data_IF_659535623785
#
_entry.id   IF_659535623785
#
_cell.length_a   1.000
_cell.length_b   1.000
_cell.length_c   1.000
_cell.angle_alpha   90.00
_cell.angle_beta   90.00
_cell.angle_gamma   90.00
#
_symmetry.space_group_name_H-M   'P 1'
#
loop_
_entity.id
_entity.type
_entity.pdbx_description
1 polymer ?
#
# COMPACT_ATOMS: atom_id res chain seq x y z
N UNK A 1 -13.12 -0.72 9.93
CA UNK A 1 -12.43 1.37 9.80
C UNK A 1 -11.33 1.02 8.34
N UNK A 2 -11.43 2.85 8.33
CA UNK A 2 -10.80 2.32 6.73
C UNK A 2 -9.82 3.82 6.30
N UNK A 3 -8.78 3.87 6.15
CA UNK A 3 -7.60 4.56 6.40
C UNK A 3 -7.34 4.85 4.42
N UNK A 4 -7.71 6.09 4.51
CA UNK A 4 -6.76 6.83 2.93
C UNK A 4 -5.49 7.38 2.80
N UNK A 5 -4.99 6.86 1.78
CA UNK A 5 -3.69 7.43 1.16
C UNK A 5 -3.81 7.97 -0.01
N UNK A 6 -2.91 9.10 0.07
CA UNK A 6 -2.50 9.63 -1.60
C UNK A 6 -1.22 9.08 -2.17
N UNK A 7 -1.39 8.87 -3.30
CA UNK A 7 0.40 8.55 -3.69
C UNK A 7 1.54 8.19 -3.39
N UNK A 8 1.98 9.24 -3.02
CA UNK A 8 3.35 9.51 -2.69
C UNK A 8 3.38 9.26 -0.92
N UNK A 9 2.44 8.85 -0.54
CA UNK A 9 2.45 8.81 0.91
C UNK A 9 2.49 7.14 1.38
N UNK A 10 2.32 6.49 0.36
CA UNK A 10 2.38 5.51 0.39
C UNK A 10 4.41 5.01 0.56
N UNK A 11 4.75 5.38 0.36
CA UNK A 11 6.23 5.76 0.29
C UNK A 11 7.13 5.20 1.62
N UNK A 12 5.85 6.46 2.59
CA UNK A 12 6.21 6.79 4.05
C UNK A 12 5.51 5.43 5.28
N UNK A 13 6.22 4.72 6.10
CA UNK A 13 5.69 3.65 6.76
C UNK A 13 4.86 4.22 7.91
N UNK A 14 5.30 5.74 8.43
CA UNK A 14 4.55 6.49 9.54
C UNK A 14 3.47 6.43 8.72
N UNK A 15 2.85 6.60 8.18
CA UNK A 15 1.53 7.14 7.30
C UNK A 15 0.50 6.29 7.45
N UNK A 16 0.77 5.13 6.72
CA UNK A 16 -0.01 3.74 7.23
C UNK A 16 -0.06 2.92 8.21
N UNK A 17 1.41 3.27 8.95
CA UNK A 17 1.41 2.87 10.66
C UNK A 17 0.28 3.51 11.68
N UNK A 18 0.13 4.90 11.72
CA UNK A 18 -0.67 5.77 12.02
C UNK A 18 -2.34 5.38 11.63
N UNK A 19 -2.21 5.23 10.80
CA UNK A 19 -4.26 4.66 10.26
C UNK A 19 -4.32 3.54 11.01
N UNK A 20 -3.20 2.01 11.22
CA UNK A 20 -3.61 0.94 11.34
C UNK A 20 -3.46 0.84 13.18
N UNK A 21 -2.54 2.20 13.50
CA UNK A 21 -2.80 2.13 15.00
C UNK A 21 -4.20 3.06 15.35
N UNK A 22 -4.70 3.81 14.69
CA UNK A 22 -5.88 4.22 15.09
C UNK A 22 -7.17 3.35 14.41
N UNK A 23 -6.49 2.08 14.12
CA UNK A 23 -7.92 0.59 14.10
C UNK A 23 -8.33 0.57 12.28
N UNK A 24 -7.50 1.38 11.35
CA UNK A 24 -7.71 0.84 10.24
C UNK A 24 -7.71 -0.39 10.18
N UNK A 25 -8.98 -0.94 9.39
CA UNK A 25 -8.52 -2.51 8.68
C UNK A 25 -8.29 -2.82 7.25
N UNK A 26 -8.66 -1.64 6.68
CA UNK A 26 -8.07 -1.58 5.42
C UNK A 26 -7.65 -0.24 4.74
N UNK A 27 -6.46 0.01 4.36
CA UNK A 27 -5.86 1.06 3.34
C UNK A 27 -6.01 1.08 1.88
N UNK A 28 -7.12 2.26 1.58
CA UNK A 28 -7.49 2.57 0.51
C UNK A 28 -6.53 3.60 0.35
N UNK A 29 -5.85 2.98 -1.41
CA UNK A 29 -4.71 4.26 -1.92
C UNK A 29 -4.62 4.70 -2.97
N UNK A 30 -5.07 5.54 -3.28
CA UNK A 30 -5.23 6.47 -4.52
C UNK A 30 -4.36 7.44 -5.23
N UNK A 31 -3.40 6.38 -6.36
CA UNK A 31 -2.25 6.72 -6.90
C UNK A 31 -2.38 7.34 -8.09
N UNK A 32 -1.57 7.93 -8.79
CA UNK A 32 -0.77 7.99 -10.10
C UNK A 32 0.67 8.07 -9.94
N UNK A 33 0.83 6.66 -9.98
CA UNK A 33 2.52 6.23 -10.19
C UNK A 33 2.57 5.93 -11.26
N UNK A 34 3.92 5.85 -11.73
CA UNK A 34 4.31 5.63 -12.92
C UNK A 34 6.21 6.00 -13.23
N UNK A 35 6.35 6.42 -14.00
CA UNK A 35 7.78 6.57 -14.62
C UNK A 35 7.96 7.70 -15.78
N UNK A 36 9.35 8.44 -15.38
CA UNK A 36 9.43 9.10 -16.46
C UNK A 36 10.76 7.98 -17.43
N UNK A 37 10.85 9.07 -19.22
CA UNK A 37 11.43 8.11 -19.79
C UNK A 37 12.65 7.59 -19.21
N UNK A 38 13.65 8.32 -18.54
CA UNK A 38 14.69 7.96 -18.33
C UNK A 38 14.68 7.04 -17.16
N UNK A 39 13.78 6.76 -16.47
CA UNK A 39 13.60 5.56 -15.40
C UNK A 39 13.67 3.76 -16.00
N UNK A 40 13.99 3.28 -15.22
CA UNK A 40 13.75 1.94 -15.41
C UNK A 40 12.47 1.91 -15.29
N UNK A 41 11.57 1.25 -16.26
CA UNK A 41 10.03 1.19 -15.52
C UNK A 41 9.75 -0.19 -15.06
N UNK A 42 10.93 -1.16 -14.99
CA UNK A 42 10.54 -2.46 -14.03
C UNK A 42 11.17 -2.12 -12.63
N UNK A 43 12.21 -0.66 -12.20
CA UNK A 43 12.43 -0.49 -11.07
C UNK A 43 11.10 0.22 -10.09
N UNK A 44 10.41 1.12 -11.03
CA UNK A 44 9.72 1.98 -10.99
C UNK A 44 7.87 1.32 -10.41
N UNK A 45 8.16 -0.43 -11.18
CA UNK A 45 6.99 -1.32 -10.79
C UNK A 45 7.28 -1.91 -9.78
N UNK A 46 8.69 -2.44 -9.26
CA UNK A 46 8.91 -2.93 -8.40
C UNK A 46 8.67 -2.23 -7.38
N UNK A 47 9.31 -1.12 -6.96
CA UNK A 47 9.15 -0.15 -5.76
C UNK A 47 7.36 0.53 -5.69
N UNK A 48 6.08 -0.17 -6.29
CA UNK A 48 4.88 0.37 -6.50
C UNK A 48 4.45 -0.84 -5.96
N UNK A 49 4.55 -2.18 -6.14
CA UNK A 49 4.28 -3.28 -5.02
C UNK A 49 5.26 -3.78 -4.18
N UNK A 50 6.33 -3.29 -3.94
CA UNK A 50 6.90 -3.46 -2.82
C UNK A 50 6.39 -2.89 -1.49
N UNK A 51 6.03 -1.40 -1.67
CA UNK A 51 5.60 -0.60 -1.18
C UNK A 51 3.97 -1.28 -0.53
N UNK A 52 3.23 -1.96 -1.25
CA UNK A 52 1.88 -1.94 -0.97
C UNK A 52 2.31 -3.27 -0.30
N UNK A 53 2.86 -4.43 -0.88
CA UNK A 53 2.86 -5.58 0.09
C UNK A 53 3.48 -5.28 1.46
N UNK A 54 4.72 -4.58 1.55
CA UNK A 54 5.13 -3.65 2.94
C UNK A 54 3.74 -3.38 3.60
N UNK A 55 3.08 -2.51 3.58
CA UNK A 55 2.18 -1.91 3.93
C UNK A 55 1.17 -2.41 4.54
N UNK A 56 0.60 -3.48 3.66
CA UNK A 56 -0.28 -4.33 4.19
C UNK A 56 0.74 -5.51 5.56
N UNK A 57 1.31 -6.28 4.82
CA UNK A 57 2.35 -7.29 5.68
C UNK A 57 2.65 -6.26 7.40
N UNK A 58 3.33 -5.26 7.36
CA UNK A 58 3.87 -4.67 8.65
C UNK A 58 2.94 -4.07 9.34
N UNK A 59 1.60 -3.88 8.67
CA UNK A 59 0.49 -3.06 9.37
C UNK A 59 -0.69 -4.16 10.01
N UNK A 60 -0.43 -5.44 9.22
CA UNK A 60 -1.48 -6.65 9.42
C UNK A 60 -2.82 -5.83 9.24
N UNK A 61 -2.79 -5.38 8.04
CA UNK A 61 -4.04 -4.80 7.00
C UNK A 61 -4.20 -4.98 5.71
N UNK A 62 -5.97 -5.36 5.05
CA UNK A 62 -5.72 -5.00 3.30
C UNK A 62 -5.14 -3.58 3.18
N UNK A 63 -4.96 -3.84 1.68
CA UNK A 63 -4.49 -2.92 0.91
C UNK A 63 -5.49 -2.81 0.14
N UNK A 64 -6.20 -1.71 -0.52
CA UNK A 64 -6.81 -1.99 -1.68
C UNK A 64 -6.00 -0.51 -2.49
N UNK A 65 -5.17 -0.32 -3.27
CA UNK A 65 -4.66 0.37 -4.35
C UNK A 65 -5.15 0.52 -5.58
N UNK A 66 -5.60 1.75 -5.89
CA UNK A 66 -5.88 2.03 -7.45
C UNK A 66 -4.62 2.65 -7.60
N UNK A 67 -4.12 2.32 -9.42
CA UNK A 67 -3.13 3.42 -9.67
C UNK A 67 -3.70 3.71 -11.08
N UNK A 68 -3.26 5.23 -11.56
CA UNK A 68 -3.76 5.80 -13.11
C UNK A 68 -3.09 5.19 -14.26
N UNK A 69 -3.59 4.52 -15.11
CA UNK A 69 -3.55 4.11 -16.84
C UNK A 69 -3.25 4.99 -17.66
N UNK A 70 -1.70 4.38 -18.32
CA UNK A 70 -1.87 5.78 -19.24
C UNK A 70 -0.63 6.81 -19.83
N UNK A 71 -0.82 7.65 -20.40
CA UNK A 71 0.11 8.92 -20.80
C UNK A 71 -0.05 9.54 -20.17
N UNK A 72 0.91 10.88 -19.87
CA UNK A 72 0.60 12.01 -19.80
C UNK A 72 2.26 12.95 -20.02
N UNK A 73 1.82 13.82 -21.26
CA UNK A 73 3.10 14.55 -21.80
C UNK A 73 4.03 13.06 -22.61
N UNK A 74 5.41 13.00 -21.58
CA UNK A 74 6.42 11.53 -21.13
C UNK A 74 6.18 10.78 -20.33
N UNK A 75 5.37 11.18 -19.68
CA UNK A 75 5.22 10.34 -18.60
C UNK A 75 4.40 9.01 -18.08
N UNK A 76 4.64 7.91 -18.21
CA UNK A 76 4.27 6.88 -18.31
C UNK A 76 3.60 6.44 -17.08
N UNK A 77 2.39 6.05 -16.79
CA UNK A 77 1.26 5.17 -15.47
C UNK A 77 0.90 3.91 -15.92
N UNK A 78 1.72 3.08 -15.65
CA UNK A 78 1.74 1.55 -15.21
C UNK A 78 -0.09 0.89 -14.99
N UNK A 79 -0.52 1.61 -14.34
CA UNK A 79 -1.54 0.99 -13.64
C UNK A 79 -0.99 -0.32 -12.49
N UNK A 80 -1.01 -1.73 -12.39
CA UNK A 80 -1.01 -2.21 -11.55
C UNK A 80 -1.75 -2.39 -10.32
N UNK A 81 -3.28 -1.89 -10.19
CA UNK A 81 -3.78 -1.73 -9.46
C UNK A 81 -4.16 -3.18 -8.33
N UNK A 82 -4.17 -3.01 -7.12
CA UNK A 82 -3.96 -4.72 -7.01
C UNK A 82 -4.75 -4.24 -5.13
N UNK A 83 -5.30 -5.84 -4.63
CA UNK A 83 -5.91 -5.61 -3.74
C UNK A 83 -4.67 -6.54 -2.40
N UNK A 84 -4.31 -6.27 -1.66
CA UNK A 84 -3.32 -7.30 -0.95
C UNK A 84 -3.46 -7.39 0.52
N UNK A 85 -4.02 -8.58 0.89
CA UNK A 85 -3.79 -8.89 2.53
C UNK A 85 -3.00 -8.96 3.73
N UNK A 86 -3.22 -9.02 4.43
CA UNK A 86 -2.75 -8.85 5.93
C UNK A 86 -1.40 -9.43 6.16
N UNK A 87 -1.27 -10.27 5.24
CA UNK A 87 -0.27 -11.35 5.21
C UNK A 87 0.63 -11.13 3.93
N UNK A 88 0.55 -10.04 3.32
CA UNK A 88 1.12 -9.53 1.86
C UNK A 88 0.71 -10.43 0.86
N UNK A 89 -0.52 -11.23 0.93
CA UNK A 89 -0.98 -11.97 -0.23
C UNK A 89 -1.73 -11.23 -0.74
N UNK A 90 -1.96 -11.59 -2.46
CA UNK A 90 -2.63 -10.51 -3.60
C UNK A 90 -3.87 -11.38 -3.71
N UNK A 91 -5.22 -10.80 -3.26
CA UNK A 91 -6.08 -11.02 -3.67
C UNK A 91 -6.45 -10.74 -4.79
N UNK A 92 -6.74 -9.67 -5.64
CA UNK A 92 -6.94 -9.45 -6.75
C UNK A 92 -5.92 -8.34 -7.44
N UNK A 93 -5.28 -8.47 -8.77
CA UNK A 93 -4.66 -7.01 -9.10
C UNK A 93 -5.22 -7.09 -11.16
N UNK A 94 -4.92 -5.89 -11.83
CA UNK A 94 -4.82 -5.53 -12.95
C UNK A 94 -3.77 -5.39 -13.84
N UNK A 95 -3.88 -6.42 -14.64
CA UNK A 95 -2.39 -6.46 -15.38
C UNK A 95 -2.84 -5.32 -16.42
N UNK A 96 -4.33 -4.90 -17.16
CA UNK A 96 -3.92 -4.19 -17.73
C UNK A 96 -3.62 -2.38 -17.68
N UNK A 97 -2.38 -1.82 -18.39
CA UNK A 97 -1.97 -1.04 -18.46
C UNK A 97 -2.75 -0.04 -19.42
N UNK A 98 -3.35 -0.26 -20.30
CA UNK A 98 -3.87 0.83 -21.69
C UNK A 98 -5.27 1.22 -21.36
N UNK A 99 -6.29 0.31 -20.95
CA UNK A 99 -6.77 0.44 -20.53
C UNK A 99 -8.01 0.72 -18.99
N UNK A 100 -9.12 1.72 -18.86
CA UNK A 100 -9.76 1.61 -17.52
C UNK A 100 -10.01 0.55 -17.02
N UNK A 101 -10.08 -0.46 -16.10
CA UNK A 101 -10.34 -1.68 -15.71
C UNK A 101 -10.69 -2.05 -14.27
N UNK A 102 -11.57 -2.79 -13.53
CA UNK A 102 -12.07 -3.16 -12.01
C UNK A 102 -11.48 -4.19 -11.63
N UNK A 103 -11.13 -4.48 -10.39
CA UNK A 103 -10.74 -5.76 -9.62
C UNK A 103 -12.06 -5.60 -8.43
N UNK A 104 -12.55 -6.85 -8.46
CA UNK A 104 -13.14 -7.05 -7.25
C UNK A 104 -13.16 -8.24 -6.23
N UNK A 105 -12.61 -7.81 -4.84
CA UNK A 105 -12.48 -9.23 -4.04
C UNK A 105 -13.45 -8.82 -2.77
N UNK A 106 -13.61 -10.30 -2.18
CA UNK A 106 -14.33 -10.51 -1.26
C UNK A 106 -13.11 -10.70 0.19
N UNK A 107 -13.10 -9.55 0.95
CA UNK A 107 -12.40 -9.32 2.71
C UNK A 107 -12.79 -10.05 3.50
N UNK A 108 -12.45 -10.69 4.14
CA UNK A 108 -12.55 -11.36 5.65
C UNK A 108 -11.85 -10.64 6.37
N UNK A 109 -12.79 -9.39 7.24
CA UNK A 109 -11.75 -9.10 8.05
C UNK A 109 -11.68 -9.16 9.27
N UNK A 110 -12.27 -10.45 9.57
CA UNK A 110 -11.54 -11.31 10.89
C UNK A 110 -9.81 -11.75 10.58
N UNK A 111 -9.46 -11.98 9.21
CA UNK A 111 -8.22 -12.17 9.40
C UNK A 111 -7.39 -11.19 9.38
N UNK A 112 -7.81 -9.59 9.91
CA UNK A 112 -6.93 -8.37 10.36
C UNK A 112 -7.32 -9.13 11.47
N UNK A 113 -7.72 -9.25 12.50
CA UNK A 113 -7.83 -9.65 13.80
C UNK A 113 -6.60 -10.51 13.70
N UNK A 114 -7.13 -12.01 13.37
CA UNK A 114 -6.11 -12.94 13.92
C UNK A 114 -4.48 -12.67 13.17
N UNK A 115 -4.04 -12.09 11.94
CA UNK A 115 -2.88 -11.59 12.04
C UNK A 115 -2.58 -10.66 12.97
N UNK A 116 -3.09 -10.20 13.34
CA UNK A 116 -2.75 -9.43 14.63
C UNK A 116 -2.43 -9.64 16.26
N UNK A 117 -3.40 -10.73 16.06
CA UNK A 117 -3.27 -12.13 17.57
C UNK A 117 -2.06 -12.48 17.10
N UNK A 118 -2.08 -13.10 16.06
CA UNK A 118 -0.62 -14.27 15.84
C UNK A 118 0.75 -13.53 15.76
N UNK A 119 0.83 -12.38 14.94
CA UNK A 119 1.87 -11.76 15.09
C UNK A 119 2.32 -10.75 15.79
N UNK A 120 1.55 -10.26 16.38
CA UNK A 120 1.67 -9.14 18.00
C UNK A 120 2.45 -7.40 16.67
N UNK A 121 2.68 -7.57 16.26
CA UNK A 121 3.24 -6.66 15.83
C UNK A 121 3.29 -5.20 16.21
N UNK A 122 1.63 -4.86 16.31
CA UNK A 122 1.21 -3.55 16.98
C UNK A 122 2.10 -3.86 18.60
N UNK A 123 1.50 -4.91 19.80
CA UNK A 123 2.08 -4.46 20.75
C UNK A 123 3.33 -5.03 21.36
N UNK A 124 4.55 -5.50 20.13
CA UNK A 124 5.77 -5.84 20.29
C UNK A 124 6.66 -4.59 20.04
N UNK A 125 5.90 -3.22 19.66
CA UNK A 125 6.27 -2.01 19.54
C UNK A 125 7.02 -1.38 20.71
N UNK A 126 8.16 -0.77 20.00
CA UNK A 126 8.92 -0.08 21.15
C UNK A 126 9.23 1.76 20.91
N UNK A 127 7.76 2.35 21.38
CA UNK A 127 7.80 3.41 20.49
C UNK A 127 9.55 4.80 21.02
N UNK A 128 9.56 4.31 23.03
CA UNK A 128 10.45 5.20 23.30
C UNK A 128 11.95 5.33 22.30
N UNK A 129 11.88 4.12 21.19
CA UNK A 129 13.17 3.71 20.79
C UNK A 129 13.21 4.40 19.34
N UNK A 130 12.34 4.81 18.93
CA UNK A 130 12.07 5.40 17.75
C UNK A 130 12.02 7.32 17.83
N UNK A 131 12.65 7.44 18.82
CA UNK A 131 12.20 8.75 18.88
C UNK A 131 12.83 9.97 17.74
N UNK A 132 14.00 9.16 17.09
CA UNK A 132 14.13 9.60 15.87
C UNK A 132 13.24 10.16 14.61
N UNK A 133 12.39 9.01 14.65
CA UNK A 133 11.08 9.75 13.76
C UNK A 133 10.30 11.28 14.02
N UNK A 134 9.90 11.64 15.10
CA UNK A 134 9.72 12.83 15.49
C UNK A 134 10.44 13.80 15.20
N UNK A 135 11.29 13.99 14.97
CA UNK A 135 12.40 14.95 15.39
C UNK A 135 12.54 15.71 13.63
N UNK A 136 12.57 16.60 13.62
CA UNK A 136 12.52 17.57 12.57
C UNK A 136 14.63 17.84 12.22
N UNK A 137 14.03 17.46 11.07
CA UNK A 137 15.81 17.71 10.56
C UNK A 137 16.12 19.28 10.29
#
# INVERSE_FOLDING_TARGET
>A
YIGGLLGWDLAFPEAARSLALDGADLLCVCANWGHAPAQDPGLALAEWQTYIHARALENAVFVAASNRVGEEYSYHFFGDSRIVGPRGETYAFIEEEVQEAYAIATLDLDAVRKTREELQLMQCRMPPAYRSLVRRY
#
